data_IF_726020438968
#
_entry.id   IF_726020438968
#
_cell.length_a   1.000
_cell.length_b   1.000
_cell.length_c   1.000
_cell.angle_alpha   90.00
_cell.angle_beta   90.00
_cell.angle_gamma   90.00
#
_symmetry.space_group_name_H-M   'P 1'
#
loop_
_entity.id
_entity.type
_entity.pdbx_description
1 polymer ?
#
# COMPACT_ATOMS: atom_id res chain seq x y z
N UNK A 1 -13.21 -4.56 2.23
CA UNK A 1 -11.77 -4.25 1.48
C UNK A 1 -10.86 -4.40 2.49
N UNK A 2 -10.88 -3.69 3.59
CA UNK A 2 -9.63 -3.61 4.68
C UNK A 2 -10.06 -4.90 5.36
N UNK A 3 -10.96 -4.35 6.34
CA UNK A 3 -11.02 -5.44 7.44
C UNK A 3 -11.77 -6.83 7.69
N UNK A 4 -12.04 -6.92 6.41
CA UNK A 4 -12.47 -8.84 5.85
C UNK A 4 -12.62 -8.67 4.43
N UNK A 5 -13.28 -9.90 4.04
CA UNK A 5 -12.77 -10.18 2.72
C UNK A 5 -12.86 -9.31 1.21
N UNK A 6 -11.53 -9.25 0.71
CA UNK A 6 -11.57 -8.02 -0.20
C UNK A 6 -12.42 -8.53 -1.19
N UNK A 7 -12.88 -7.21 -1.77
CA UNK A 7 -13.92 -7.36 -3.04
C UNK A 7 -13.47 -5.92 -3.82
N UNK A 8 -13.75 -6.59 -4.97
CA UNK A 8 -13.50 -5.51 -6.56
C UNK A 8 -14.13 -4.10 -6.66
N UNK A 9 -15.33 -4.32 -6.24
CA UNK A 9 -16.13 -2.73 -6.77
C UNK A 9 -15.41 -1.55 -6.21
N UNK A 10 -14.93 -1.99 -4.31
CA UNK A 10 -14.08 -0.49 -3.62
C UNK A 10 -12.79 -0.44 -4.18
N UNK A 11 -12.70 0.42 -5.28
CA UNK A 11 -11.44 0.76 -5.94
C UNK A 11 -11.05 1.85 -5.16
N UNK A 12 -9.60 2.32 -5.11
CA UNK A 12 -9.52 3.63 -4.38
C UNK A 12 -9.75 4.83 -5.46
N UNK A 13 -10.46 4.89 -6.57
CA UNK A 13 -10.77 6.05 -7.42
C UNK A 13 -11.95 6.00 -6.59
N UNK A 14 -12.88 5.15 -6.67
CA UNK A 14 -14.56 5.23 -6.08
C UNK A 14 -14.51 5.73 -4.73
N UNK A 15 -13.54 5.56 -3.80
CA UNK A 15 -13.85 5.53 -2.21
C UNK A 15 -12.66 7.31 -2.27
N UNK A 16 -11.82 7.42 -2.94
CA UNK A 16 -11.93 9.11 -3.65
C UNK A 16 -12.67 9.99 -3.90
N UNK A 17 -13.68 9.38 -4.91
CA UNK A 17 -14.90 9.90 -5.80
C UNK A 17 -16.15 10.50 -4.28
N UNK A 18 -16.57 9.47 -3.93
CA UNK A 18 -17.09 9.28 -3.02
C UNK A 18 -16.41 10.73 -1.20
N UNK A 19 -15.62 10.59 -1.19
CA UNK A 19 -14.63 11.62 -0.50
C UNK A 19 -15.01 12.77 -0.74
N UNK A 20 -14.72 12.93 -2.19
CA UNK A 20 -14.84 14.47 -2.99
C UNK A 20 -16.41 14.47 -2.96
N UNK A 21 -17.31 14.11 -2.95
CA UNK A 21 -18.63 14.35 -2.89
C UNK A 21 -19.06 15.30 -1.77
N UNK A 22 -18.37 14.41 -0.40
CA UNK A 22 -18.60 14.97 0.50
C UNK A 22 -17.38 16.03 1.27
N UNK A 23 -16.74 16.48 0.29
CA UNK A 23 -15.85 17.91 0.56
C UNK A 23 -16.78 19.25 1.21
N UNK A 24 -17.94 18.76 0.32
CA UNK A 24 -18.98 20.06 0.70
C UNK A 24 -20.07 20.01 1.83
N UNK A 25 -19.72 18.90 2.86
CA UNK A 25 -20.66 18.41 3.85
C UNK A 25 -21.06 17.51 3.59
N UNK A 26 -21.71 16.57 4.96
CA UNK A 26 -22.76 15.77 5.23
C UNK A 26 -23.55 15.32 4.27
N UNK A 27 -23.96 14.24 3.26
CA UNK A 27 -25.02 13.81 2.49
C UNK A 27 -25.64 12.49 2.77
N UNK A 28 -26.54 12.29 2.13
CA UNK A 28 -27.61 11.02 2.65
C UNK A 28 -26.69 10.06 1.55
N UNK A 29 -27.15 9.06 1.93
CA UNK A 29 -27.01 7.45 1.33
C UNK A 29 -26.99 7.76 -0.23
N UNK A 30 -28.62 8.04 -0.32
CA UNK A 30 -29.63 7.95 -1.50
C UNK A 30 -28.54 8.96 -2.52
N UNK A 31 -28.60 10.24 -1.95
CA UNK A 31 -28.17 10.95 -2.75
C UNK A 31 -26.67 10.94 -3.36
N UNK A 32 -25.87 10.27 -2.44
CA UNK A 32 -24.06 9.92 -3.01
C UNK A 32 -23.89 8.77 -3.86
N UNK A 33 -25.56 7.66 -3.99
CA UNK A 33 -25.40 6.76 -4.33
C UNK A 33 -25.59 7.11 -6.14
N UNK A 34 -26.82 8.08 -6.01
CA UNK A 34 -27.30 8.33 -7.61
C UNK A 34 -25.95 9.05 -7.97
N UNK A 35 -25.16 9.74 -7.66
CA UNK A 35 -24.13 10.35 -8.30
C UNK A 35 -22.83 9.67 -8.69
N UNK A 36 -22.40 8.48 -8.15
CA UNK A 36 -21.35 7.89 -7.90
C UNK A 36 -22.09 6.60 -9.08
N UNK A 37 -23.10 6.10 -9.23
CA UNK A 37 -23.44 4.84 -10.13
C UNK A 37 -25.09 6.12 -11.26
N UNK A 38 -24.55 6.26 -12.35
CA UNK A 38 -25.96 6.38 -13.13
C UNK A 38 -26.59 5.33 -13.48
N UNK A 39 -27.64 5.72 -13.58
CA UNK A 39 -29.25 4.92 -13.38
C UNK A 39 -28.70 3.46 -14.99
N UNK A 40 -28.14 4.38 -15.54
CA UNK A 40 -27.59 3.17 -16.78
C UNK A 40 -27.03 1.96 -16.44
N UNK A 41 -25.76 2.11 -15.34
CA UNK A 41 -24.70 1.31 -15.07
C UNK A 41 -25.34 0.28 -13.92
N UNK A 42 -26.14 0.78 -13.16
CA UNK A 42 -27.32 0.26 -11.71
C UNK A 42 -28.83 0.08 -12.20
N UNK A 43 -29.33 0.11 -12.99
CA UNK A 43 -30.79 0.08 -13.57
C UNK A 43 -32.11 -0.07 -12.52
N UNK A 44 -31.21 -1.05 -11.74
CA UNK A 44 -31.99 -1.67 -10.16
C UNK A 44 -32.04 -1.20 -9.01
N UNK A 45 -30.62 -0.78 -8.97
CA UNK A 45 -29.68 0.14 -7.69
C UNK A 45 -29.15 -1.12 -6.97
N UNK A 46 -29.25 -2.23 -7.42
CA UNK A 46 -28.53 -3.36 -6.32
C UNK A 46 -27.62 -4.40 -6.24
N UNK A 47 -26.85 -3.25 -7.02
CA UNK A 47 -25.10 -4.20 -7.24
C UNK A 47 -24.40 -4.10 -6.06
N UNK A 48 -24.87 -3.44 -4.97
CA UNK A 48 -23.88 -3.74 -4.02
C UNK A 48 -22.51 -2.53 -3.76
N UNK A 49 -22.53 -2.15 -4.67
CA UNK A 49 -21.05 -1.48 -5.15
C UNK A 49 -21.17 -0.45 -4.14
N UNK A 50 -22.13 0.42 -3.56
CA UNK A 50 -21.96 1.58 -3.00
C UNK A 50 -21.91 1.21 -1.60
N UNK A 51 -22.35 -0.35 -1.44
CA UNK A 51 -22.38 -0.56 0.35
C UNK A 51 -20.81 -0.82 0.30
N UNK A 52 -20.32 -1.22 -0.51
CA UNK A 52 -18.82 -1.59 -0.55
C UNK A 52 -17.53 -0.66 -0.53
N UNK A 53 -17.90 0.35 -1.16
CA UNK A 53 -16.97 1.84 -1.66
C UNK A 53 -17.43 2.39 -0.22
N UNK A 54 -18.36 2.78 0.37
CA UNK A 54 -18.74 3.50 1.47
C UNK A 54 -17.79 2.42 2.73
N UNK A 55 -18.19 0.93 2.62
CA UNK A 55 -17.35 0.19 3.79
C UNK A 55 -16.30 0.57 4.30
N UNK A 56 -15.79 0.57 2.52
CA UNK A 56 -13.82 0.62 2.70
C UNK A 56 -13.68 2.13 2.93
N UNK A 57 -14.31 2.96 2.91
CA UNK A 57 -13.76 4.12 2.99
C UNK A 57 -14.44 4.47 5.02
N UNK A 58 -15.37 3.91 5.57
CA UNK A 58 -15.62 3.83 6.80
C UNK A 58 -14.20 2.74 7.50
N UNK A 59 -14.01 1.86 6.76
CA UNK A 59 -12.69 0.82 7.37
C UNK A 59 -11.63 1.84 7.29
N UNK A 60 -11.37 3.10 6.72
CA UNK A 60 -10.12 3.43 6.16
C UNK A 60 -10.41 4.65 7.19
N UNK A 61 -11.42 5.05 8.09
CA UNK A 61 -11.96 6.06 9.13
C UNK A 61 -11.48 7.26 7.79
N UNK A 62 -12.17 7.39 6.74
CA UNK A 62 -12.34 8.51 5.39
C UNK A 62 -13.64 9.38 6.33
N UNK A 63 -14.68 8.20 6.71
CA UNK A 63 -16.01 8.85 6.78
C UNK A 63 -17.01 7.92 7.91
N UNK A 64 -17.61 8.87 8.65
CA UNK A 64 -18.34 8.24 9.48
C UNK A 64 -19.84 8.26 9.10
N UNK A 65 -20.90 7.23 9.77
CA UNK A 65 -22.40 7.10 9.62
C UNK A 65 -23.35 8.22 10.85
N UNK A 66 -23.62 9.27 10.45
CA UNK A 66 -24.37 9.96 11.54
C UNK A 66 -25.64 10.09 11.69
N UNK A 67 -26.94 9.86 11.62
CA UNK A 67 -28.08 11.00 11.73
C UNK A 67 -28.33 10.66 10.19
N UNK A 68 -28.06 9.28 9.80
CA UNK A 68 -28.61 8.85 8.32
C UNK A 68 -27.83 9.38 7.31
N UNK A 69 -26.98 10.33 7.56
CA UNK A 69 -25.72 11.43 6.60
C UNK A 69 -24.45 10.77 7.35
N UNK A 70 -23.84 10.73 6.12
CA UNK A 70 -22.34 10.36 5.55
C UNK A 70 -21.26 11.42 5.40
N UNK A 71 -20.86 11.71 6.67
CA UNK A 71 -19.63 12.87 6.74
C UNK A 71 -18.05 12.53 6.60
N UNK A 72 -17.52 13.36 5.69
CA UNK A 72 -16.06 13.17 5.94
C UNK A 72 -15.75 13.74 7.09
N UNK A 73 -14.58 12.11 7.52
CA UNK A 73 -14.00 12.59 8.92
C UNK A 73 -12.83 13.20 8.27
N UNK A 74 -12.41 12.52 7.08
CA UNK A 74 -10.63 12.91 6.72
C UNK A 74 -10.32 14.32 6.62
N UNK A 75 -9.13 15.03 7.07
CA UNK A 75 -8.84 16.16 6.31
C UNK A 75 -9.05 16.58 4.71
N UNK A 76 -9.61 17.90 4.34
CA UNK A 76 -10.15 17.95 3.16
C UNK A 76 -8.92 18.26 2.38
N UNK A 77 -7.09 18.67 2.73
CA UNK A 77 -6.56 18.74 1.95
C UNK A 77 -6.07 17.37 1.39
N UNK A 78 -6.54 16.37 1.98
CA UNK A 78 -6.38 15.02 0.97
C UNK A 78 -6.46 14.26 -0.25
N UNK A 79 -7.49 16.08 -0.21
CA UNK A 79 -8.61 15.53 -1.61
C UNK A 79 -7.94 16.69 -2.99
N UNK A 80 -7.13 17.14 -2.74
CA UNK A 80 -6.12 17.90 -3.48
C UNK A 80 -5.80 17.10 -4.92
N UNK A 81 -5.57 15.63 -4.90
CA UNK A 81 -5.11 14.87 -5.90
C UNK A 81 -5.31 13.47 -4.97
N UNK A 82 -4.77 12.64 -6.04
CA UNK A 82 -5.12 11.36 -6.05
C UNK A 82 -3.65 10.67 -4.87
N UNK A 83 -2.22 11.67 -5.29
CA UNK A 83 -1.19 11.33 -4.62
C UNK A 83 -1.46 11.90 -3.21
N UNK A 84 -2.18 12.79 -2.88
CA UNK A 84 -2.24 13.12 -1.54
C UNK A 84 -3.24 12.41 -0.85
N UNK A 85 -3.97 11.99 -1.28
CA UNK A 85 -5.10 10.92 -1.28
C UNK A 85 -4.56 9.46 -0.41
N UNK A 86 -3.55 8.83 -1.51
CA UNK A 86 -2.47 7.83 -1.12
C UNK A 86 -1.49 7.72 0.10
N UNK A 87 -0.76 8.68 -0.07
CA UNK A 87 -0.39 9.46 0.78
C UNK A 87 -0.97 9.26 2.30
N UNK A 88 -2.04 9.72 2.70
CA UNK A 88 -2.64 9.82 3.96
C UNK A 88 -3.43 8.33 4.04
N UNK A 89 -3.74 7.39 2.93
CA UNK A 89 -4.11 6.23 3.28
C UNK A 89 -2.36 5.53 4.03
N UNK A 90 -1.36 4.98 3.04
CA UNK A 90 -0.11 4.70 3.51
C UNK A 90 0.41 5.04 4.76
N UNK A 91 0.29 6.59 5.51
CA UNK A 91 0.39 6.70 6.71
C UNK A 91 -0.62 6.24 7.36
N UNK A 92 -2.15 5.87 7.33
CA UNK A 92 -3.23 5.14 8.03
C UNK A 92 -2.77 3.95 8.38
N UNK A 93 -2.47 3.25 7.06
CA UNK A 93 -2.74 1.43 6.69
C UNK A 93 -1.68 0.67 8.67
N UNK A 94 -1.47 1.25 9.13
CA UNK A 94 -0.58 0.52 10.25
C UNK A 94 -2.06 0.36 11.14
N UNK A 95 -2.96 1.36 11.30
CA UNK A 95 -4.15 1.19 12.24
C UNK A 95 -5.13 0.09 11.53
N UNK A 96 -4.71 -0.53 10.48
CA UNK A 96 -5.10 -2.17 10.17
C UNK A 96 -4.49 -3.05 10.17
N UNK A 97 -3.61 -3.25 11.24
CA UNK A 97 -2.44 -4.50 11.34
C UNK A 97 -2.99 -5.55 11.69
N UNK A 98 -3.95 -5.30 11.87
CA UNK A 98 -4.89 -6.89 12.06
C UNK A 98 -5.22 -7.36 11.38
N UNK A 99 -6.21 -6.94 9.90
CA UNK A 99 -6.89 -7.01 9.13
C UNK A 99 -6.63 -7.36 7.69
N UNK A 100 -7.25 -7.91 7.37
CA UNK A 100 -7.01 -9.21 6.65
C UNK A 100 -5.94 -8.31 5.08
N UNK A 101 -6.30 -7.45 4.59
CA UNK A 101 -5.36 -6.55 3.58
C UNK A 101 -3.99 -6.24 3.91
N UNK A 102 -3.89 -6.02 5.30
CA UNK A 102 -2.30 -5.99 5.74
C UNK A 102 -1.33 -7.24 6.03
N UNK A 103 -2.22 -8.50 6.68
CA UNK A 103 -1.24 -9.33 6.96
C UNK A 103 -1.26 -10.70 5.48
N UNK A 104 -2.02 -10.21 4.30
CA UNK A 104 -2.09 -10.64 3.45
C UNK A 104 -0.66 -9.99 2.66
N UNK A 105 -0.35 -8.54 2.67
CA UNK A 105 0.38 -7.94 2.00
C UNK A 105 1.49 -8.03 2.92
N UNK A 106 1.55 -8.06 4.25
CA UNK A 106 2.84 -8.57 4.92
C UNK A 106 3.61 -9.97 4.18
N UNK A 107 2.32 -10.92 4.48
CA UNK A 107 3.18 -12.31 3.87
C UNK A 107 3.43 -12.09 2.59
N UNK A 108 2.64 -11.39 1.59
CA UNK A 108 3.30 -11.69 0.14
C UNK A 108 4.17 -11.46 -0.48
N UNK A 109 5.32 -10.24 1.04
CA UNK A 109 6.32 -9.45 0.92
C UNK A 109 7.37 -10.26 1.54
N UNK A 110 7.20 -11.00 3.08
CA UNK A 110 7.57 -12.19 3.24
C UNK A 110 8.20 -13.20 2.40
N UNK A 111 7.41 -13.62 1.74
CA UNK A 111 7.48 -14.86 0.57
C UNK A 111 8.91 -14.35 -0.81
N UNK A 112 9.14 -12.99 -0.35
CA UNK A 112 10.06 -12.63 -1.27
C UNK A 112 9.98 -13.06 -2.70
N UNK A 113 11.13 -13.85 -3.44
CA UNK A 113 10.76 -14.02 -4.47
C UNK A 113 10.45 -15.21 -5.25
N UNK A 114 10.17 -16.07 -4.07
CA UNK A 114 9.29 -17.16 -3.67
C UNK A 114 7.52 -17.17 -4.76
N UNK A 115 7.15 -15.75 -4.38
CA UNK A 115 5.54 -16.14 -4.76
C UNK A 115 6.00 -14.95 -6.49
N UNK A 116 6.98 -14.88 -6.81
CA UNK A 116 7.28 -14.24 -8.21
C UNK A 116 7.70 -15.28 -9.29
N UNK A 117 8.72 -16.24 -8.60
CA UNK A 117 8.91 -17.61 -9.56
C UNK A 117 7.86 -18.64 -9.30
N UNK A 118 6.80 -19.20 -7.99
CA UNK A 118 6.27 -20.53 -8.03
C UNK A 118 5.07 -19.90 -8.29
N UNK A 119 4.43 -18.77 -8.26
CA UNK A 119 2.96 -18.36 -8.31
C UNK A 119 2.37 -17.43 -9.27
N UNK A 120 3.25 -16.69 -10.13
CA UNK A 120 2.74 -15.55 -11.38
C UNK A 120 1.97 -15.82 -11.82
N UNK A 121 1.75 -17.38 -12.11
CA UNK A 121 0.39 -17.71 -13.05
C UNK A 121 -0.58 -18.42 -12.72
N UNK A 122 -0.61 -19.13 -11.57
CA UNK A 122 -1.14 -20.12 -10.69
C UNK A 122 -2.00 -19.65 -9.61
N UNK A 123 -3.31 -19.40 -9.48
CA UNK A 123 -4.53 -18.90 -8.72
C UNK A 123 -4.13 -19.47 -7.26
N UNK A 124 -4.37 -21.15 -7.75
CA UNK A 124 -4.50 -22.02 -6.43
C UNK A 124 -3.20 -21.93 -5.26
N UNK A 125 -1.85 -22.14 -6.66
CA UNK A 125 -0.78 -22.21 -5.59
C UNK A 125 -0.94 -20.82 -4.94
N UNK A 126 -1.20 -19.85 -5.34
CA UNK A 126 -1.32 -18.12 -4.56
C UNK A 126 -2.09 -18.50 -3.52
N UNK A 127 -3.52 -18.81 -3.26
CA UNK A 127 -3.87 -19.54 -2.20
C UNK A 127 -3.50 -19.84 -1.66
N UNK A 128 -2.67 -21.14 -2.21
CA UNK A 128 -2.06 -22.39 -0.51
C UNK A 128 -1.03 -21.68 -0.38
N UNK A 129 -0.45 -20.37 -0.85
CA UNK A 129 1.18 -20.28 -0.28
C UNK A 129 0.97 -18.85 0.78
N UNK A 130 -0.24 -17.76 0.44
CA UNK A 130 -0.61 -17.10 1.37
C UNK A 130 -1.42 -17.77 2.69
N UNK A 131 -2.49 -18.87 2.45
CA UNK A 131 -3.50 -19.68 3.71
C UNK A 131 -2.42 -19.97 4.08
N UNK A 132 -0.93 -20.21 4.38
CA UNK A 132 -0.15 -20.97 5.08
C UNK A 132 1.02 -19.95 5.51
N UNK A 133 1.41 -19.00 4.65
CA UNK A 133 2.00 -17.91 5.13
C UNK A 133 1.17 -16.94 6.23
N UNK A 134 0.06 -16.88 6.55
CA UNK A 134 -1.24 -16.44 7.33
C UNK A 134 -1.80 -17.21 8.67
N UNK A 135 -1.27 -18.44 8.20
CA UNK A 135 -1.70 -19.43 9.56
C UNK A 135 -3.07 -19.74 9.11
N UNK A 136 -3.20 -20.12 7.78
CA UNK A 136 -4.69 -20.78 7.63
C UNK A 136 -5.59 -19.34 7.82
N UNK A 137 -5.53 -18.36 7.87
CA UNK A 137 -6.32 -17.19 8.45
C UNK A 137 -7.09 -16.45 6.84
N UNK A 138 -5.96 -16.78 5.84
CA UNK A 138 -7.11 -16.13 4.81
C UNK A 138 -6.81 -17.03 3.32
N UNK A 139 -7.82 -17.48 2.99
CA UNK A 139 -7.91 -17.96 1.54
C UNK A 139 -8.15 -17.50 0.47
N UNK A 140 -7.81 -17.03 -0.24
CA UNK A 140 -7.49 -15.92 -1.34
C UNK A 140 -8.35 -16.18 -2.68
N UNK A 141 -9.60 -16.04 -3.01
CA UNK A 141 -10.33 -16.73 -4.30
C UNK A 141 -9.84 -15.98 -4.78
N UNK A 142 -9.49 -15.42 -6.98
CA UNK A 142 -9.64 -15.16 -7.63
C UNK A 142 -9.69 -13.80 -7.73
N UNK A 143 -10.87 -13.20 -7.06
CA UNK A 143 -12.26 -12.42 -6.64
C UNK A 143 -11.03 -11.14 -6.09
N UNK A 144 -10.80 -12.13 -4.25
CA UNK A 144 -10.08 -11.55 -3.36
C UNK A 144 -8.65 -10.92 -3.87
N UNK A 145 -8.09 -12.31 -4.88
CA UNK A 145 -6.57 -11.20 -5.20
C UNK A 145 -6.28 -10.17 -6.26
N UNK A 146 -7.68 -10.25 -6.82
CA UNK A 146 -7.83 -8.79 -8.08
C UNK A 146 -8.19 -7.44 -6.87
N UNK A 147 -8.56 -7.57 -5.88
CA UNK A 147 -9.12 -6.72 -5.48
C UNK A 147 -7.99 -6.58 -4.49
N UNK A 148 -7.09 -6.90 -3.51
CA UNK A 148 -5.99 -7.15 -3.17
C UNK A 148 -5.17 -6.01 -4.20
N UNK A 149 -4.58 -6.87 -5.46
CA UNK A 149 -3.89 -6.01 -6.35
C UNK A 149 -4.01 -4.88 -7.22
N UNK A 150 -5.42 -4.21 -6.73
CA UNK A 150 -5.73 -3.17 -7.52
C UNK A 150 -5.23 -1.74 -6.07
N UNK A 151 -6.01 -2.54 -5.00
CA UNK A 151 -5.08 -1.38 -3.86
C UNK A 151 -3.16 -1.36 -3.39
N UNK A 152 -3.60 -2.77 -3.44
CA UNK A 152 -1.69 -3.05 -3.90
C UNK A 152 -1.05 -1.86 -4.60
N UNK A 153 -1.06 -1.69 -5.97
CA UNK A 153 -0.72 -1.39 -6.82
C UNK A 153 -0.96 0.34 -6.49
N UNK A 154 -2.27 0.89 -6.17
CA UNK A 154 -2.66 2.13 -5.95
C UNK A 154 -1.73 2.59 -5.01
N UNK A 155 -1.46 1.60 -3.59
CA UNK A 155 -0.96 2.29 -2.08
C UNK A 155 0.96 2.24 -2.49
N UNK A 156 1.13 1.52 -3.90
CA UNK A 156 3.02 1.90 -4.35
C UNK A 156 3.32 0.51 -4.13
N UNK A 157 2.75 -0.60 -3.22
CA UNK A 157 3.54 -1.98 -3.44
C UNK A 157 4.10 -2.25 -4.47
N UNK A 158 4.02 -2.08 -5.77
CA UNK A 158 4.31 -2.57 -6.65
C UNK A 158 3.43 -2.59 -8.20
N UNK A 159 3.59 -2.59 -9.11
CA UNK A 159 3.19 -3.03 -10.26
C UNK A 159 2.68 -4.10 -11.15
N UNK A 160 1.31 -3.98 -11.74
CA UNK A 160 1.00 -5.49 -12.17
C UNK A 160 1.89 -5.36 -13.79
N UNK A 161 2.30 -6.26 -14.20
CA UNK A 161 3.02 -6.01 -15.34
C UNK A 161 1.93 -7.89 -16.08
N UNK A 162 2.59 -8.08 -17.63
CA UNK A 162 2.27 -9.16 -18.16
C UNK A 162 1.89 -10.38 -17.57
N UNK A 163 0.49 -10.84 -18.09
CA UNK A 163 0.06 -11.94 -18.07
C UNK A 163 -0.68 -11.88 -15.90
N UNK A 164 -1.00 -10.29 -15.68
CA UNK A 164 -1.76 -10.43 -14.37
C UNK A 164 -0.46 -10.28 -13.48
N UNK A 165 0.56 -10.62 -13.15
CA UNK A 165 1.64 -11.05 -12.24
C UNK A 165 1.97 -9.42 -11.73
N UNK A 166 1.97 -9.47 -10.55
CA UNK A 166 2.66 -8.37 -9.64
C UNK A 166 3.88 -8.27 -9.22
N UNK A 167 4.57 -7.57 -9.61
CA UNK A 167 5.86 -7.15 -9.13
C UNK A 167 6.11 -5.99 -8.35
N UNK A 168 6.67 -6.68 -7.37
CA UNK A 168 7.02 -5.85 -5.77
C UNK A 168 8.33 -4.78 -6.05
N UNK A 169 7.64 -3.30 -6.62
CA UNK A 169 8.69 -2.52 -5.95
C UNK A 169 7.71 -1.33 -5.41
N UNK A 170 8.48 -1.23 -3.79
CA UNK A 170 7.86 -0.20 -2.93
C UNK A 170 8.54 1.05 -3.40
N UNK A 171 8.83 1.52 -4.33
CA UNK A 171 9.14 3.09 -4.53
C UNK A 171 8.28 4.12 -4.17
N UNK A 172 6.85 3.80 -4.55
CA UNK A 172 5.87 4.70 -4.13
C UNK A 172 5.47 5.02 -3.00
N UNK A 173 5.47 3.64 -2.45
CA UNK A 173 4.81 3.83 -0.85
C UNK A 173 6.35 4.17 0.08
N UNK A 174 7.22 3.97 -0.08
CA UNK A 174 8.53 4.26 0.59
C UNK A 174 8.79 6.15 0.31
N UNK A 175 8.23 6.65 -0.95
CA UNK A 175 8.39 7.92 -1.29
C UNK A 175 7.23 8.43 -0.13
N UNK A 176 6.35 7.89 -0.28
CA UNK A 176 4.44 8.22 0.59
C UNK A 176 5.00 8.73 2.08
N UNK A 177 6.27 8.07 2.53
CA UNK A 177 6.59 7.58 3.55
C UNK A 177 7.51 8.37 3.74
N UNK A 178 8.41 8.58 3.18
CA UNK A 178 9.55 9.95 3.65
C UNK A 178 8.74 11.05 3.89
N UNK A 179 7.94 11.56 2.84
CA UNK A 179 6.62 12.63 2.76
C UNK A 179 6.22 12.91 4.34
N UNK A 180 5.78 11.81 5.11
CA UNK A 180 5.42 12.14 5.73
C UNK A 180 6.34 11.93 7.68
N UNK A 181 7.67 11.10 7.12
CA UNK A 181 8.49 11.00 8.28
C UNK A 181 9.11 12.11 8.84
N UNK A 182 8.50 13.62 8.25
CA UNK A 182 9.47 14.59 9.01
C UNK A 182 10.44 14.26 8.94
N UNK A 183 11.57 13.40 8.61
CA UNK A 183 13.10 13.97 8.40
C UNK A 183 13.18 14.69 7.18
N UNK A 184 14.30 15.43 7.88
CA UNK A 184 14.96 16.21 7.13
C UNK A 184 16.05 15.89 6.02
N UNK A 185 15.84 16.72 4.71
CA UNK A 185 16.17 16.99 3.78
C UNK A 185 18.01 17.06 3.87
N UNK A 186 18.92 16.66 3.06
CA UNK A 186 20.22 16.69 3.16
C UNK A 186 20.97 16.43 4.09
N UNK A 187 20.25 16.05 5.37
CA UNK A 187 20.40 15.04 6.74
C UNK A 187 21.15 13.62 6.61
N UNK A 188 22.40 13.39 6.42
CA UNK A 188 22.69 12.11 6.76
C UNK A 188 22.28 11.20 7.90
N UNK A 189 21.39 10.01 7.43
CA UNK A 189 21.13 9.22 8.60
C UNK A 189 21.81 7.70 8.80
N UNK A 190 21.92 7.25 9.67
CA UNK A 190 22.17 5.54 9.53
C UNK A 190 21.00 5.06 9.03
N UNK A 191 21.14 3.79 8.06
CA UNK A 191 20.51 3.28 7.34
C UNK A 191 19.26 2.69 8.71
N UNK A 192 19.41 2.64 9.67
CA UNK A 192 18.93 1.82 10.73
C UNK A 192 17.45 3.60 11.18
N UNK A 193 18.43 4.23 11.47
CA UNK A 193 17.59 5.65 11.75
C UNK A 193 16.39 5.52 10.69
N UNK A 194 17.33 6.37 9.46
CA UNK A 194 16.76 6.71 8.40
C UNK A 194 14.87 5.30 8.53
N UNK A 195 15.05 3.99 8.43
CA UNK A 195 13.98 3.14 8.30
C UNK A 195 12.87 3.15 9.39
N UNK A 196 13.83 3.55 11.21
CA UNK A 196 12.42 3.69 11.95
C UNK A 196 12.06 5.03 11.88
N UNK A 197 12.64 6.02 11.26
CA UNK A 197 11.77 7.52 10.69
C UNK A 197 11.25 7.21 9.89
N UNK A 198 10.87 6.32 8.90
CA UNK A 198 9.17 5.77 8.07
C UNK A 198 8.27 5.65 8.86
N UNK A 199 8.42 5.59 10.07
CA UNK A 199 7.13 5.02 10.67
C UNK A 199 6.43 4.00 10.74
N UNK A 200 5.21 3.50 11.62
CA UNK A 200 4.90 1.58 11.89
C UNK A 200 4.50 1.34 10.41
N UNK A 201 4.11 2.44 9.52
CA UNK A 201 3.44 1.81 8.31
C UNK A 201 4.42 1.13 7.49
N UNK A 202 5.84 1.11 7.61
CA UNK A 202 6.83 0.53 6.62
C UNK A 202 6.74 -0.94 7.61
N UNK A 203 6.58 -1.25 8.81
CA UNK A 203 6.13 -2.63 9.26
C UNK A 203 5.22 -3.56 7.87
N UNK A 204 4.08 -3.07 7.34
CA UNK A 204 3.67 -3.69 6.22
C UNK A 204 4.42 -4.68 5.74
N UNK A 205 5.78 -3.92 5.30
CA UNK A 205 6.67 -4.40 4.33
C UNK A 205 7.21 -6.11 4.69
N UNK A 206 7.09 -6.16 6.17
CA UNK A 206 7.34 -7.84 6.73
C UNK A 206 9.07 -7.93 5.85
N UNK A 207 9.75 -6.90 6.59
CA UNK A 207 11.27 -7.37 6.53
C UNK A 207 11.52 -7.84 7.84
N UNK A 208 12.94 -8.41 7.70
CA UNK A 208 13.11 -9.15 9.04
C UNK A 208 14.54 -8.99 9.47
N UNK A 209 14.75 -8.02 10.28
CA UNK A 209 15.40 -7.23 11.25
C UNK A 209 16.49 -6.50 10.25
N UNK A 210 17.18 -6.69 10.29
CA UNK A 210 18.31 -5.59 9.53
C UNK A 210 18.11 -5.97 7.76
N UNK A 211 17.71 -7.42 7.50
CA UNK A 211 17.66 -7.95 6.44
C UNK A 211 16.52 -7.23 5.38
N UNK A 212 16.31 -6.19 4.50
CA UNK A 212 14.75 -5.65 3.17
C UNK A 212 14.87 -7.03 2.01
N UNK A 213 13.81 -7.52 2.11
CA UNK A 213 12.94 -7.85 1.08
C UNK A 213 12.92 -7.53 -0.30
N UNK A 214 12.73 -8.36 -1.18
CA UNK A 214 13.02 -7.85 -2.74
C UNK A 214 12.14 -6.57 -3.39
N UNK A 215 11.25 -6.48 -2.59
CA UNK A 215 10.13 -5.16 -3.23
C UNK A 215 10.79 -4.15 -2.16
N UNK A 216 10.84 -3.59 -1.24
CA UNK A 216 12.00 -2.83 0.04
C UNK A 216 13.31 -2.18 -1.04
N UNK A 217 14.14 -3.64 -1.47
CA UNK A 217 14.86 -3.35 -1.77
C UNK A 217 15.03 -2.62 -3.13
N UNK A 218 14.52 -2.90 -4.47
CA UNK A 218 13.56 -1.81 -5.11
C UNK A 218 13.16 -1.17 -5.56
N UNK A 219 12.48 -0.92 -4.18
CA UNK A 219 12.08 0.60 -3.67
C UNK A 219 13.09 1.43 -3.34
N UNK A 220 14.00 1.02 -2.68
CA UNK A 220 15.01 2.02 -2.42
C UNK A 220 16.50 2.24 -2.92
N UNK A 221 16.52 1.34 -4.07
CA UNK A 221 17.35 1.09 -5.80
C UNK A 221 16.64 2.52 -6.32
N UNK A 222 15.08 1.89 -6.66
CA UNK A 222 14.13 3.13 -7.66
C UNK A 222 14.36 4.45 -6.89
N UNK A 223 14.28 4.50 -5.84
CA UNK A 223 14.54 6.05 -5.23
C UNK A 223 15.97 6.55 -5.10
N UNK A 224 16.99 5.86 -5.25
CA UNK A 224 18.35 6.09 -5.35
C UNK A 224 18.99 6.66 -6.03
N UNK A 225 18.34 6.00 -7.75
CA UNK A 225 18.69 5.99 -9.27
C UNK A 225 17.73 7.23 -9.50
N UNK A 226 16.38 7.54 -9.00
CA UNK A 226 15.56 8.82 -9.20
C UNK A 226 16.57 9.75 -8.34
N UNK A 227 17.44 9.92 -7.78
CA UNK A 227 17.82 11.06 -6.96
C UNK A 227 17.07 11.56 -5.78
N UNK A 228 15.79 10.75 -5.35
CA UNK A 228 15.25 10.85 -3.83
C UNK A 228 15.90 11.05 -2.68
N UNK A 229 16.69 9.71 -2.63
CA UNK A 229 17.65 9.48 -1.90
C UNK A 229 19.08 9.30 -2.09
N UNK A 230 19.92 9.38 -1.56
CA UNK A 230 21.63 8.92 -1.46
C UNK A 230 21.93 7.71 -0.30
N UNK A 231 22.37 6.32 -0.98
CA UNK A 231 22.54 5.00 -0.09
C UNK A 231 23.81 5.11 -0.29
N UNK A 232 24.40 4.78 0.82
CA UNK A 232 25.88 4.78 0.62
C UNK A 232 26.04 3.70 2.11
N UNK A 233 27.59 2.85 1.67
CA UNK A 233 28.23 1.62 2.24
C UNK A 233 29.22 2.85 2.36
N UNK A 234 29.72 2.52 3.98
CA UNK A 234 31.08 3.45 4.80
C UNK A 234 31.27 2.18 4.92
N UNK A 235 32.83 2.05 4.73
CA UNK A 235 33.17 1.12 5.50
C UNK A 235 33.72 1.05 6.96
N UNK A 236 33.61 -0.03 7.82
CA UNK A 236 34.36 -0.12 9.16
C UNK A 236 32.43 0.27 9.75
N UNK A 237 31.38 -0.19 9.38
CA UNK A 237 30.25 0.28 10.10
C UNK A 237 29.03 -1.15 10.35
N UNK A 238 29.43 -1.54 11.69
CA UNK A 238 28.70 -2.72 11.73
C UNK A 238 26.65 -2.75 11.80
N UNK A 239 26.61 -1.57 11.56
CA UNK A 239 25.15 -1.42 11.46
C UNK A 239 24.47 -1.40 10.04
N UNK A 240 24.79 -2.27 9.13
CA UNK A 240 24.34 -1.84 7.70
C UNK A 240 22.99 -2.57 7.79
N UNK A 241 22.17 -2.14 6.69
CA UNK A 241 20.98 -2.62 6.17
C UNK A 241 21.62 -3.60 5.44
N UNK A 242 21.23 -5.01 5.24
CA UNK A 242 21.39 -6.18 4.31
C UNK A 242 19.93 -5.68 2.85
N UNK A 243 20.62 -5.33 1.64
CA UNK A 243 19.47 -5.30 0.37
C UNK A 243 19.51 -6.94 -0.39
N UNK A 244 18.37 -7.11 -0.59
CA UNK A 244 18.08 -8.20 -1.24
C UNK A 244 19.15 -7.87 -2.27
N UNK A 245 20.24 -9.73 -2.61
CA UNK A 245 20.81 -10.05 -3.48
C UNK A 245 20.72 -9.45 -4.93
N UNK A 246 20.80 -9.00 -5.72
CA UNK A 246 20.79 -9.05 -7.33
C UNK A 246 22.07 -9.66 -7.69
N UNK A 247 21.64 -9.98 -9.25
CA UNK A 247 23.08 -10.74 -10.19
C UNK A 247 23.86 -9.38 -10.72
N UNK A 248 23.60 -8.29 -10.33
CA UNK A 248 24.09 -7.26 -10.47
C UNK A 248 25.11 -6.86 -10.01
N UNK A 249 26.62 -7.49 -10.12
CA UNK A 249 27.91 -7.03 -9.33
C UNK A 249 27.82 -5.69 -8.87
N UNK A 250 27.83 -4.68 -9.72
CA UNK A 250 28.34 -3.34 -9.80
C UNK A 250 26.65 -2.14 -8.36
N UNK A 251 25.51 -3.14 -7.81
CA UNK A 251 24.97 -3.15 -6.67
C UNK A 251 25.21 -3.33 -5.21
N UNK A 252 25.04 -2.13 -4.78
CA UNK A 252 25.25 -2.87 -3.40
C UNK A 252 24.39 -3.82 -2.76
N UNK A 253 24.99 -4.42 -1.89
CA UNK A 253 24.13 -5.46 -1.20
C UNK A 253 24.09 -4.98 0.17
N UNK A 254 24.77 -4.48 1.20
CA UNK A 254 24.64 -3.55 2.14
C UNK A 254 25.09 -1.99 2.26
N UNK A 255 24.10 -1.52 2.99
CA UNK A 255 23.78 0.29 3.28
C UNK A 255 24.05 0.35 4.75
N UNK A 256 24.96 1.56 4.68
CA UNK A 256 25.14 2.05 6.21
C UNK A 256 24.56 3.26 6.42
N UNK A 257 24.25 4.07 5.52
CA UNK A 257 23.95 5.43 5.03
C UNK A 257 23.12 5.60 4.29
N UNK A 258 21.83 6.70 4.93
CA UNK A 258 21.19 7.18 3.55
C UNK A 258 20.74 8.65 3.98
N UNK A 259 20.83 9.52 2.77
CA UNK A 259 20.35 11.19 3.02
C UNK A 259 19.35 11.57 1.78
N UNK A 260 18.12 11.97 2.31
CA UNK A 260 17.19 12.45 1.60
C UNK A 260 17.36 13.62 0.94
N UNK A 261 17.10 13.53 -0.55
CA UNK A 261 17.78 14.81 -1.31
C UNK A 261 17.07 15.96 -1.59
N UNK A 262 17.21 16.89 -2.06
CA UNK A 262 16.48 18.02 -2.41
C UNK A 262 16.20 17.43 -4.14
N UNK A 263 14.89 17.82 -3.99
CA UNK A 263 14.60 18.07 -5.51
C UNK A 263 14.67 18.65 -6.27
#
# INVERSE_FOLDING_TARGET
MFKGKMETPATPERVYYLCKLLENGPKNSVDLKSKMFPKILDPNGDSGYFGNIRKAAEELELVVIEDNMIKLLAPTNILVSQESFREYINNFIYNLSDDEFYDVTKAYFTLGTEIITTVSNNVSEYSKVIDNATNHRYKLDNTTQNAWRFWATYLGFGDIFKNNMFIPNCKVFLQDLINYSGLEKNKSYSAQEFISGLGRSFDILGNEGNVMNYGTTNGLRSLHELKVIKMEHILDNDKAIVLYKNNDPDLSESITNITILEA
#
